data_IF_877067757675
#
_entry.id   IF_877067757675
#
_cell.length_a   1.000
_cell.length_b   1.000
_cell.length_c   1.000
_cell.angle_alpha   90.00
_cell.angle_beta   90.00
_cell.angle_gamma   90.00
#
_symmetry.space_group_name_H-M   'P 1'
#
loop_
_entity.id
_entity.type
_entity.pdbx_description
1 polymer ?
#
# COMPACT_ATOMS: atom_id res chain seq x y z
N UNK A 1 -7.69 -7.23 -19.79
CA UNK A 1 -6.30 -6.43 -19.27
C UNK A 1 -5.45 -6.23 -19.67
N UNK A 2 -5.29 -6.48 -20.91
CA UNK A 2 -4.55 -5.50 -22.06
C UNK A 2 -3.23 -5.87 -22.09
N UNK A 3 -2.43 -6.71 -21.45
CA UNK A 3 -1.15 -6.67 -21.29
C UNK A 3 -0.06 -7.48 -22.72
N UNK A 4 0.47 -6.88 -23.36
CA UNK A 4 1.45 -7.53 -24.35
C UNK A 4 2.19 -9.01 -23.67
N UNK A 5 2.84 -9.52 -24.64
CA UNK A 5 3.48 -10.78 -23.63
C UNK A 5 5.12 -10.46 -22.71
N UNK A 6 4.97 -9.16 -22.90
CA UNK A 6 6.44 -8.33 -22.80
C UNK A 6 6.28 -8.19 -21.13
N UNK A 7 5.10 -7.40 -21.34
CA UNK A 7 4.74 -6.27 -20.32
C UNK A 7 4.11 -7.12 -19.40
N UNK A 8 3.62 -8.40 -19.46
CA UNK A 8 2.92 -9.40 -18.90
C UNK A 8 4.32 -10.32 -17.91
N UNK A 9 5.02 -10.52 -18.80
CA UNK A 9 6.38 -11.35 -18.10
C UNK A 9 7.54 -10.08 -16.93
N UNK A 10 7.41 -8.79 -17.59
CA UNK A 10 8.38 -8.16 -17.11
C UNK A 10 7.59 -7.68 -15.64
N UNK A 11 6.12 -7.42 -15.34
CA UNK A 11 5.79 -7.74 -14.09
C UNK A 11 4.82 -8.81 -13.30
N UNK A 12 5.30 -10.04 -13.87
CA UNK A 12 4.55 -11.25 -13.22
C UNK A 12 5.23 -12.26 -14.09
N UNK A 13 6.48 -12.13 -14.08
CA UNK A 13 7.30 -13.44 -14.92
C UNK A 13 7.34 -14.56 -14.03
N UNK A 14 8.10 -13.84 -12.48
CA UNK A 14 8.21 -14.47 -11.61
C UNK A 14 7.15 -15.76 -10.49
N UNK A 15 5.91 -14.92 -11.04
CA UNK A 15 4.80 -15.91 -10.86
C UNK A 15 4.40 -16.61 -11.53
N UNK A 16 4.50 -16.22 -12.58
CA UNK A 16 4.15 -17.07 -14.19
C UNK A 16 5.28 -18.35 -14.07
N UNK A 17 6.58 -18.10 -13.68
CA UNK A 17 7.28 -19.08 -13.81
C UNK A 17 7.35 -20.25 -12.49
N UNK A 18 7.05 -19.70 -11.37
CA UNK A 18 6.05 -20.43 -10.56
C UNK A 18 5.59 -21.54 -10.53
N UNK A 19 4.75 -20.93 -11.58
CA UNK A 19 2.98 -21.32 -11.48
C UNK A 19 3.67 -22.88 -12.38
N UNK A 20 4.87 -22.98 -13.33
CA UNK A 20 5.03 -23.85 -14.14
C UNK A 20 5.63 -25.61 -13.31
N UNK A 21 6.25 -24.91 -12.23
CA UNK A 21 6.85 -25.93 -11.13
C UNK A 21 5.78 -26.77 -10.36
N UNK A 22 4.53 -26.93 -11.09
CA UNK A 22 3.35 -27.19 -10.32
C UNK A 22 2.52 -26.85 -9.00
N UNK A 23 2.28 -25.25 -9.25
CA UNK A 23 1.69 -24.66 -8.07
C UNK A 23 0.42 -25.71 -8.06
N UNK A 24 -0.10 -25.90 -6.78
CA UNK A 24 -1.60 -26.45 -6.64
C UNK A 24 -3.13 -26.17 -6.93
N UNK A 25 -3.90 -25.91 -7.45
CA UNK A 25 -5.09 -25.15 -7.40
C UNK A 25 -5.07 -24.74 -5.43
N UNK A 26 -5.47 -23.12 -6.15
CA UNK A 26 -5.16 -22.28 -4.04
C UNK A 26 -6.40 -21.68 -4.33
N UNK A 27 -6.87 -21.23 -3.23
CA UNK A 27 -7.74 -20.14 -3.27
C UNK A 27 -7.85 -19.25 -2.07
N UNK A 28 -8.05 -18.20 -1.81
CA UNK A 28 -7.65 -17.10 -0.83
C UNK A 28 -9.02 -16.12 -0.68
N UNK A 29 -9.22 -15.61 0.78
CA UNK A 29 -9.75 -14.25 1.56
C UNK A 29 -9.34 -13.48 2.15
N UNK A 30 -9.74 -12.35 2.23
CA UNK A 30 -8.83 -11.26 3.20
C UNK A 30 -10.48 -10.67 3.58
N UNK A 31 -10.08 -10.30 4.72
CA UNK A 31 -11.01 -9.03 5.44
C UNK A 31 -10.62 -8.01 5.70
N UNK A 32 -11.42 -6.55 5.31
CA UNK A 32 -11.17 -5.49 5.99
C UNK A 32 -11.35 -5.58 7.54
N UNK A 33 -10.21 -5.59 7.83
CA UNK A 33 -10.14 -5.80 9.38
C UNK A 33 -10.66 -4.50 10.19
N UNK A 34 -10.46 -3.34 9.94
CA UNK A 34 -11.21 -1.99 10.66
C UNK A 34 -12.40 -1.78 10.36
N UNK A 35 -12.80 -2.41 8.87
CA UNK A 35 -13.85 -2.12 8.40
C UNK A 35 -14.84 -3.24 9.41
N UNK A 36 -14.49 -4.52 9.54
CA UNK A 36 -15.28 -5.58 10.36
C UNK A 36 -15.56 -5.15 11.57
N UNK A 37 -14.15 -4.54 12.41
CA UNK A 37 -14.11 -4.30 13.60
C UNK A 37 -15.13 -3.02 13.99
N UNK A 38 -15.70 -1.85 13.02
CA UNK A 38 -16.04 -0.85 12.87
C UNK A 38 -17.41 -1.17 12.39
N UNK A 39 -17.62 -2.07 12.15
CA UNK A 39 -19.24 -2.70 12.05
C UNK A 39 -19.72 -3.56 13.14
N UNK A 40 -18.79 -4.31 13.84
CA UNK A 40 -19.59 -5.08 14.90
C UNK A 40 -19.46 -4.26 16.60
N UNK A 41 -18.56 -2.37 16.37
CA UNK A 41 -18.32 -1.56 17.67
C UNK A 41 -19.54 -0.76 17.04
N UNK A 42 -20.69 -0.67 15.81
CA UNK A 42 -21.44 0.34 15.46
C UNK A 42 -21.09 1.71 15.29
N UNK A 43 -19.56 1.62 14.78
CA UNK A 43 -19.06 3.19 14.27
C UNK A 43 -19.19 3.09 12.50
N UNK A 44 -19.48 4.58 12.66
CA UNK A 44 -20.16 4.66 11.27
C UNK A 44 -18.37 5.43 10.71
N UNK A 45 -17.60 5.58 11.11
CA UNK A 45 -16.17 5.71 11.00
C UNK A 45 -15.09 4.41 11.14
N UNK A 46 -14.40 3.90 10.36
CA UNK A 46 -13.37 3.05 10.62
C UNK A 46 -12.08 3.98 11.32
N UNK A 47 -11.91 5.16 10.92
CA UNK A 47 -11.24 6.14 12.04
C UNK A 47 -11.71 6.03 13.73
N UNK A 48 -12.74 5.67 14.14
CA UNK A 48 -13.03 5.37 15.44
C UNK A 48 -12.03 3.73 15.81
N UNK A 49 -11.79 3.34 14.70
CA UNK A 49 -11.65 1.88 15.51
C UNK A 49 -9.96 1.54 15.01
N UNK A 50 -8.80 3.41 14.59
CA UNK A 50 -7.64 3.23 14.04
C UNK A 50 -7.38 4.14 15.19
N UNK A 51 -5.92 3.65 16.11
CA UNK A 51 -6.01 4.64 17.24
C UNK A 51 -5.06 5.73 16.74
N UNK A 52 -4.47 6.22 15.75
CA UNK A 52 -4.09 7.34 14.95
C UNK A 52 -4.29 7.54 13.53
N UNK A 53 -5.38 7.69 13.69
CA UNK A 53 -6.18 7.61 12.00
C UNK A 53 -5.21 8.79 11.27
N UNK A 54 -5.30 8.60 9.94
CA UNK A 54 -5.13 10.48 9.01
C UNK A 54 -6.18 10.74 8.61
N UNK A 55 -6.21 12.01 8.22
CA UNK A 55 -7.34 12.78 7.39
C UNK A 55 -7.34 12.52 5.91
N UNK A 56 -8.16 13.13 5.53
CA UNK A 56 -8.44 13.13 3.86
C UNK A 56 -7.41 13.36 3.10
N UNK A 57 -6.11 13.96 3.62
CA UNK A 57 -5.09 14.82 2.92
C UNK A 57 -3.95 13.32 3.06
N UNK A 58 -4.43 12.21 3.98
CA UNK A 58 -3.28 11.40 4.29
C UNK A 58 -2.24 11.80 5.52
N UNK A 59 -2.17 13.15 5.68
CA UNK A 59 -1.80 13.54 6.84
C UNK A 59 -1.93 12.84 8.29
N UNK A 60 -0.95 12.65 9.08
CA UNK A 60 -0.98 12.65 10.78
C UNK A 60 -1.39 13.90 11.12
N UNK A 61 -2.53 14.51 11.80
CA UNK A 61 -2.23 15.80 12.50
C UNK A 61 -1.77 15.91 13.88
N UNK A 62 -1.63 14.43 14.39
CA UNK A 62 -1.19 14.12 15.79
C UNK A 62 0.62 14.77 15.64
N UNK A 63 0.95 13.89 14.95
CA UNK A 63 2.77 13.72 14.66
C UNK A 63 3.43 15.13 13.93
N UNK A 64 2.50 15.67 12.69
CA UNK A 64 2.90 16.60 11.79
C UNK A 64 3.38 15.87 10.76
N UNK A 65 2.41 14.57 10.22
CA UNK A 65 3.18 13.98 8.95
C UNK A 65 2.07 14.15 7.88
N UNK A 66 2.95 13.68 6.65
CA UNK A 66 4.90 13.39 6.35
C UNK A 66 5.66 15.04 6.63
N UNK A 67 6.37 14.89 6.84
CA UNK A 67 7.95 16.26 6.86
C UNK A 67 8.39 16.24 6.27
N UNK A 68 9.34 17.45 6.12
CA UNK A 68 10.56 16.85 5.15
C UNK A 68 11.75 16.38 5.96
N UNK A 69 12.34 15.87 4.67
CA UNK A 69 13.54 14.98 5.63
C UNK A 69 14.58 15.64 5.13
N UNK A 70 15.75 15.81 5.73
CA UNK A 70 17.30 16.46 5.34
C UNK A 70 17.33 15.86 4.03
N UNK A 71 18.36 16.96 3.45
CA UNK A 71 19.03 16.49 1.94
C UNK A 71 20.07 15.11 2.14
N UNK A 72 20.73 15.49 2.93
CA UNK A 72 21.69 13.82 3.16
C UNK A 72 21.34 12.96 3.30
N UNK A 73 19.84 12.17 3.62
CA UNK A 73 18.64 11.27 3.94
C UNK A 73 18.54 11.18 2.30
N UNK A 74 18.39 12.25 1.53
CA UNK A 74 17.57 11.92 -0.28
C UNK A 74 19.46 11.57 -1.08
N UNK A 75 20.28 11.69 -0.38
CA UNK A 75 21.64 11.46 -1.21
C UNK A 75 21.77 10.41 -0.86
N UNK A 76 21.60 9.99 0.35
CA UNK A 76 21.94 8.50 0.84
C UNK A 76 21.33 7.41 -0.22
N UNK A 77 20.03 7.74 -0.41
CA UNK A 77 18.97 6.77 -0.92
C UNK A 77 18.85 6.84 -2.70
N UNK A 78 19.77 7.95 -3.09
CA UNK A 78 19.82 8.49 -4.75
C UNK A 78 18.15 9.11 -4.93
N UNK A 79 18.09 9.81 -4.42
CA UNK A 79 16.37 10.21 -4.57
C UNK A 79 16.65 11.50 -4.84
N UNK A 80 16.10 12.26 -5.72
CA UNK A 80 15.92 13.71 -5.69
C UNK A 80 14.17 14.25 -5.88
N UNK A 81 14.13 15.31 -4.86
CA UNK A 81 12.49 15.97 -5.45
C UNK A 81 12.26 16.82 -6.62
N UNK A 82 11.35 16.51 -7.29
CA UNK A 82 10.87 17.20 -8.17
C UNK A 82 9.37 17.86 -7.92
N UNK A 83 9.85 19.03 -6.93
CA UNK A 83 8.83 19.90 -6.24
C UNK A 83 8.54 21.45 -7.30
N UNK A 84 7.67 21.30 -8.12
CA UNK A 84 7.35 22.68 -9.09
C UNK A 84 6.82 23.45 -7.70
N UNK A 85 7.63 24.74 -8.27
CA UNK A 85 7.20 26.24 -7.14
C UNK A 85 6.12 26.51 -7.23
#
# INVERSE_FOLDING_TARGET
>A
LGFTPERAEAQFGFLMNAFKYGAPPHAGLAFGLDRFVSILAGLDSIRDCIAFPKNNSGRDVMLDAPSAVDQKQLDELEIKLDIKD
#
